data_IF_810197616972
#
_entry.id   IF_810197616972
#
_cell.length_a   1.000
_cell.length_b   1.000
_cell.length_c   1.000
_cell.angle_alpha   90.00
_cell.angle_beta   90.00
_cell.angle_gamma   90.00
#
_symmetry.space_group_name_H-M   'P 1'
#
loop_
_entity.id
_entity.type
_entity.pdbx_description
1 polymer ?
#
# COMPACT_ATOMS: atom_id res chain seq x y z
N UNK A 1 24.51 -9.50 -19.20
CA UNK A 1 23.08 -9.16 -20.18
C UNK A 1 22.77 -8.23 -19.67
N UNK A 2 22.34 -6.97 -20.60
CA UNK A 2 22.13 -5.76 -20.20
C UNK A 2 20.98 -5.42 -21.03
N UNK A 3 19.34 -5.99 -21.11
CA UNK A 3 18.92 -6.09 -22.23
C UNK A 3 17.64 -4.71 -21.74
N UNK A 4 17.95 -3.41 -22.49
CA UNK A 4 17.35 -2.32 -22.46
C UNK A 4 15.80 -2.14 -21.94
N UNK A 5 15.50 -1.64 -21.99
CA UNK A 5 13.88 -0.61 -21.60
C UNK A 5 13.42 -0.99 -20.24
N UNK A 6 14.00 -0.71 -19.13
CA UNK A 6 12.60 -0.65 -17.96
C UNK A 6 11.58 -0.35 -18.31
N UNK A 7 10.16 -0.94 -18.59
CA UNK A 7 8.63 -0.21 -18.33
C UNK A 7 8.11 0.61 -17.36
N UNK A 8 7.48 1.22 -16.89
CA UNK A 8 7.24 1.80 -15.98
C UNK A 8 6.21 0.45 -14.84
N UNK A 9 6.58 0.55 -13.75
CA UNK A 9 6.11 -0.38 -13.14
C UNK A 9 7.26 -1.57 -13.32
N UNK A 10 8.13 -1.68 -13.31
CA UNK A 10 9.09 -3.20 -13.84
C UNK A 10 9.97 -2.98 -12.51
N UNK A 11 10.24 -4.60 -12.12
CA UNK A 11 10.83 -5.02 -10.96
C UNK A 11 12.35 -5.00 -11.30
N UNK A 12 12.81 -4.05 -10.71
CA UNK A 12 14.73 -4.16 -11.00
C UNK A 12 15.38 -5.13 -9.85
N UNK A 13 14.69 -5.60 -8.76
CA UNK A 13 15.67 -6.44 -7.93
C UNK A 13 14.24 -6.93 -7.31
N UNK A 14 14.62 -8.32 -7.14
CA UNK A 14 13.92 -8.78 -5.87
C UNK A 14 15.22 -8.89 -4.68
N UNK A 15 14.81 -9.00 -4.02
CA UNK A 15 15.39 -9.74 -2.58
C UNK A 15 14.64 -10.28 -1.77
N UNK A 16 15.34 -11.43 -1.56
CA UNK A 16 13.78 -12.68 -0.90
C UNK A 16 14.12 -12.60 0.25
N UNK A 17 12.94 -13.02 0.68
CA UNK A 17 12.99 -13.05 2.09
C UNK A 17 13.75 -13.51 3.02
N UNK A 18 14.31 -12.82 4.50
CA UNK A 18 14.85 -13.70 4.82
C UNK A 18 13.98 -14.71 6.18
N UNK A 19 13.84 -16.13 5.58
CA UNK A 19 13.23 -17.11 6.38
C UNK A 19 13.45 -17.40 7.81
N UNK A 20 13.62 -16.74 8.88
CA UNK A 20 14.18 -16.21 10.14
C UNK A 20 13.22 -17.57 10.86
N UNK A 21 13.47 -18.42 11.06
CA UNK A 21 12.61 -19.51 11.94
C UNK A 21 12.79 -19.00 13.31
N UNK A 22 13.59 -18.03 13.84
CA UNK A 22 13.08 -17.51 14.89
C UNK A 22 12.33 -16.35 15.09
N UNK A 23 11.94 -15.79 14.06
CA UNK A 23 11.26 -14.88 14.27
C UNK A 23 9.63 -15.37 13.56
N UNK A 24 9.56 -16.35 13.33
CA UNK A 24 8.40 -17.54 12.96
C UNK A 24 8.02 -17.74 14.52
N UNK A 25 9.12 -18.41 15.73
CA UNK A 25 8.99 -18.35 16.56
C UNK A 25 8.13 -17.30 17.85
N UNK A 26 8.63 -16.28 17.32
CA UNK A 26 8.55 -14.91 18.03
C UNK A 26 6.97 -14.71 17.94
N UNK A 27 6.62 -14.65 16.39
CA UNK A 27 5.16 -14.92 16.44
C UNK A 27 4.55 -15.52 16.74
N UNK A 28 4.55 -17.19 16.84
CA UNK A 28 3.91 -17.70 17.43
C UNK A 28 3.81 -17.05 18.84
N UNK A 29 5.21 -16.98 19.77
CA UNK A 29 4.73 -16.57 21.38
C UNK A 29 3.64 -15.44 21.70
N UNK A 30 4.54 -14.60 20.60
CA UNK A 30 3.25 -13.26 20.76
C UNK A 30 1.51 -13.78 20.46
N UNK A 31 1.52 -14.21 19.44
CA UNK A 31 0.11 -14.78 19.18
C UNK A 31 -0.53 -15.80 20.48
N UNK A 32 0.02 -16.53 21.22
CA UNK A 32 -0.31 -17.07 22.15
C UNK A 32 -0.57 -15.69 23.45
N UNK A 33 0.29 -14.79 23.65
CA UNK A 33 0.11 -13.85 24.14
C UNK A 33 -0.66 -12.96 24.00
N UNK A 34 -1.57 -12.65 23.11
CA UNK A 34 -2.49 -12.13 22.19
C UNK A 34 -3.74 -12.67 22.77
N UNK A 35 -3.48 -13.81 22.38
CA UNK A 35 -5.02 -14.76 22.73
C UNK A 35 -5.79 -14.31 24.08
N UNK A 36 -4.25 -14.47 25.26
CA UNK A 36 -4.65 -14.35 26.48
C UNK A 36 -4.81 -13.11 26.72
N UNK A 37 -4.74 -11.87 26.20
CA UNK A 37 -4.90 -10.69 26.54
C UNK A 37 -6.20 -10.49 25.92
N UNK A 38 -6.62 -10.70 24.29
CA UNK A 38 -7.74 -10.79 23.78
C UNK A 38 -8.86 -11.39 24.72
N UNK A 39 -8.51 -12.41 25.34
CA UNK A 39 -9.57 -13.10 26.34
C UNK A 39 -9.83 -12.60 27.52
N UNK A 40 -8.97 -11.66 28.18
CA UNK A 40 -8.73 -11.23 29.18
C UNK A 40 -9.91 -9.76 28.94
N UNK A 41 -9.14 -9.28 28.06
CA UNK A 41 -10.33 -7.99 27.48
C UNK A 41 -11.68 -8.31 27.17
N UNK A 42 -12.14 -9.51 26.51
CA UNK A 42 -13.25 -9.81 26.37
C UNK A 42 -14.09 -10.13 27.90
N UNK A 43 -13.40 -10.94 28.58
CA UNK A 43 -13.86 -11.59 29.70
C UNK A 43 -14.31 -10.31 30.55
N UNK A 44 -13.40 -9.37 30.84
CA UNK A 44 -13.43 -8.34 31.59
C UNK A 44 -14.66 -7.04 31.18
N UNK A 45 -14.44 -7.11 29.95
CA UNK A 45 -15.87 -6.36 29.17
C UNK A 45 -17.30 -7.06 29.48
N UNK A 46 -17.09 -8.49 29.63
CA UNK A 46 -18.99 -9.47 29.90
C UNK A 46 -18.90 -9.30 31.47
N UNK A 47 -17.54 -9.71 32.11
CA UNK A 47 -17.49 -9.15 33.35
C UNK A 47 -17.95 -7.85 34.72
N UNK A 48 -18.06 -7.20 33.91
CA UNK A 48 -18.48 -5.40 33.88
C UNK A 48 -17.33 -4.92 34.60
N UNK A 49 -16.29 -5.18 34.23
CA UNK A 49 -15.25 -4.64 35.24
C UNK A 49 -15.30 -2.87 34.42
N UNK A 50 -15.28 -2.47 33.20
CA UNK A 50 -15.83 -1.38 32.47
C UNK A 50 -16.93 -0.47 33.31
N UNK A 51 -17.74 -0.90 34.23
CA UNK A 51 -18.38 -0.01 34.64
C UNK A 51 -17.91 0.55 35.60
N UNK A 52 -16.93 0.40 36.55
CA UNK A 52 -16.00 1.43 37.33
C UNK A 52 -14.90 2.56 36.37
N UNK A 53 -15.00 3.91 37.00
CA UNK A 53 -14.04 4.50 36.51
C UNK A 53 -12.21 3.57 36.08
N UNK A 54 -12.21 3.78 37.64
CA UNK A 54 -10.68 2.73 37.68
C UNK A 54 -10.16 1.07 35.82
N UNK A 55 -11.81 0.61 36.22
CA UNK A 55 -11.75 -0.49 35.69
C UNK A 55 -12.51 -0.38 34.06
N UNK A 56 -12.51 0.63 34.04
CA UNK A 56 -12.60 1.29 32.40
C UNK A 56 -11.27 1.55 32.15
N UNK A 57 -10.39 2.61 32.62
CA UNK A 57 -8.92 2.69 31.77
C UNK A 57 -7.84 1.56 32.33
N UNK A 58 -8.40 0.79 32.95
CA UNK A 58 -7.18 -1.02 32.72
C UNK A 58 -7.89 -1.40 32.04
N UNK A 59 -9.36 -1.44 31.03
CA UNK A 59 -9.16 -2.25 29.98
C UNK A 59 -9.01 -1.19 28.85
N UNK A 60 -9.06 -0.24 29.09
CA UNK A 60 -8.31 0.92 27.85
C UNK A 60 -6.85 0.49 27.76
N UNK A 61 -5.81 0.52 28.97
CA UNK A 61 -4.89 -0.07 28.85
C UNK A 61 -4.60 -1.26 28.29
N UNK A 62 -5.36 -2.15 28.64
CA UNK A 62 -5.36 -3.27 28.44
C UNK A 62 -5.82 -3.92 26.62
N UNK A 63 -6.38 -2.80 26.27
CA UNK A 63 -6.79 -2.70 25.00
C UNK A 63 -5.55 -2.11 24.10
N UNK A 64 -4.56 -1.27 24.57
CA UNK A 64 -3.90 -0.45 24.29
C UNK A 64 -2.11 -1.31 23.92
N UNK A 65 -2.32 -2.15 24.86
CA UNK A 65 -1.27 -3.24 24.85
C UNK A 65 -1.68 -4.55 23.85
N UNK A 66 -3.23 -5.15 23.57
CA UNK A 66 -3.35 -5.80 22.26
C UNK A 66 -2.78 -5.16 21.11
N UNK A 67 -3.16 -4.32 21.15
CA UNK A 67 -2.55 -3.11 19.94
C UNK A 67 -1.44 -3.27 19.43
N UNK A 68 -0.30 -2.90 20.33
CA UNK A 68 0.77 -2.78 20.81
C UNK A 68 1.66 -4.14 20.15
N UNK A 69 0.96 -5.60 20.40
CA UNK A 69 1.22 -6.51 20.52
C UNK A 69 1.13 -6.92 19.16
N UNK A 70 0.06 -6.61 18.73
CA UNK A 70 -0.68 -6.84 17.42
C UNK A 70 0.50 -6.47 16.17
N UNK A 71 0.67 -5.07 16.75
CA UNK A 71 1.48 -4.09 15.58
C UNK A 71 3.01 -4.71 15.85
N UNK A 72 3.49 -5.53 17.05
CA UNK A 72 4.87 -6.11 16.84
C UNK A 72 4.67 -7.21 15.85
N UNK A 73 3.55 -8.43 15.96
CA UNK A 73 3.47 -9.29 15.35
C UNK A 73 3.47 -8.77 13.79
N UNK A 74 3.30 -8.05 13.76
CA UNK A 74 2.66 -7.20 11.97
C UNK A 74 4.10 -6.93 11.73
N UNK A 75 5.02 -6.22 12.49
CA UNK A 75 6.03 -5.38 12.36
C UNK A 75 7.43 -6.38 12.19
N UNK A 76 7.39 -7.76 13.13
CA UNK A 76 8.59 -9.15 12.36
C UNK A 76 7.87 -9.57 11.30
N UNK A 77 6.55 -9.66 11.09
CA UNK A 77 5.98 -10.34 9.56
C UNK A 77 6.32 -9.32 8.55
N UNK A 78 6.05 -8.44 8.56
CA UNK A 78 6.88 -7.68 7.43
C UNK A 78 8.45 -7.28 7.24
N UNK A 79 8.92 -7.29 8.42
CA UNK A 79 10.52 -7.24 8.49
C UNK A 79 11.38 -8.45 8.17
N UNK A 80 10.50 -9.44 8.04
CA UNK A 80 11.40 -11.34 7.95
C UNK A 80 10.59 -12.07 7.07
N UNK A 81 9.16 -11.93 6.85
CA UNK A 81 8.76 -12.43 5.07
C UNK A 81 8.41 -11.70 3.95
N UNK A 82 8.15 -10.61 4.38
CA UNK A 82 7.71 -10.24 3.14
C UNK A 82 9.05 -9.54 2.31
N UNK A 83 8.77 -10.34 0.86
CA UNK A 83 9.80 -9.53 -0.23
C UNK A 83 10.13 -8.27 -0.19
N UNK A 84 11.66 -7.81 0.02
CA UNK A 84 11.75 -6.65 -0.45
C UNK A 84 11.91 -6.20 -2.21
N UNK A 85 11.10 -5.40 -2.86
CA UNK A 85 10.71 -5.26 -4.54
C UNK A 85 10.85 -3.81 -4.76
N UNK A 86 12.29 -3.23 -5.17
CA UNK A 86 12.71 -2.30 -5.91
C UNK A 86 12.10 -2.10 -7.63
N UNK A 87 10.66 -1.64 -7.06
CA UNK A 87 10.02 -0.99 -7.64
C UNK A 87 10.44 0.25 -9.29
N UNK A 88 10.74 0.38 -10.19
CA UNK A 88 10.57 1.49 -10.68
C UNK A 88 9.67 2.35 -11.13
N UNK A 89 9.93 3.29 -9.99
CA UNK A 89 8.31 4.48 -10.08
C UNK A 89 8.75 5.65 -11.01
N UNK A 90 8.36 6.00 -12.10
CA UNK A 90 8.42 7.41 -12.80
C UNK A 90 7.60 8.37 -12.26
N UNK A 91 8.68 9.13 -11.73
CA UNK A 91 7.96 10.59 -10.87
C UNK A 91 6.98 11.45 -12.00
N UNK A 92 5.44 11.20 -12.07
CA UNK A 92 4.74 11.95 -12.23
C UNK A 92 4.44 13.58 -12.17
N UNK A 93 3.97 14.14 -13.24
CA UNK A 93 4.27 15.76 -12.57
C UNK A 93 2.56 15.98 -12.18
N UNK A 94 2.42 16.84 -11.39
CA UNK A 94 1.30 16.80 -9.99
C UNK A 94 0.01 17.45 -11.10
N UNK A 95 -0.05 17.62 -12.27
CA UNK A 95 -1.14 18.47 -13.48
C UNK A 95 -1.83 17.08 -14.21
N UNK A 96 -1.09 15.60 -14.41
CA UNK A 96 -1.46 14.60 -15.04
C UNK A 96 -2.48 13.25 -14.21
N UNK A 97 -2.39 14.10 -12.18
CA UNK A 97 -3.46 13.26 -11.96
C UNK A 97 -4.71 13.09 -12.04
N UNK A 98 -5.33 13.47 -13.08
CA UNK A 98 -6.76 13.59 -13.42
C UNK A 98 -7.09 12.56 -13.93
N UNK A 99 -6.45 11.55 -14.08
CA UNK A 99 -7.10 10.66 -15.16
C UNK A 99 -6.69 9.16 -14.73
N UNK A 100 -7.75 8.22 -14.49
CA UNK A 100 -8.14 6.99 -13.46
C UNK A 100 -8.18 6.15 -14.63
N UNK A 101 -6.90 6.03 -15.24
CA UNK A 101 -6.38 4.36 -15.34
C UNK A 101 -5.53 4.16 -15.93
N UNK A 102 -4.27 2.95 -15.89
CA UNK A 102 -3.44 2.44 -16.60
C UNK A 102 -3.16 2.48 -17.68
N UNK A 103 -4.37 2.30 -18.83
CA UNK A 103 -3.73 2.49 -20.07
C UNK A 103 -3.76 3.73 -20.49
N UNK A 104 -3.89 4.64 -20.40
CA UNK A 104 -3.72 6.08 -20.75
C UNK A 104 -2.85 7.02 -20.67
N UNK A 105 -1.68 5.87 -19.61
CA UNK A 105 -0.41 6.74 -19.07
C UNK A 105 0.65 7.26 -20.10
N UNK A 106 0.28 6.55 -21.68
CA UNK A 106 1.25 6.65 -22.46
C UNK A 106 0.23 7.76 -23.42
N UNK A 107 -0.03 9.27 -22.90
CA UNK A 107 -0.76 9.86 -24.05
C UNK A 107 -1.11 9.46 -25.44
N UNK A 108 -2.07 9.73 -25.93
CA UNK A 108 -2.01 9.62 -27.32
C UNK A 108 -1.31 10.72 -28.27
N UNK A 109 -0.11 10.37 -28.88
CA UNK A 109 0.38 11.57 -29.67
C UNK A 109 -0.30 11.40 -30.57
N UNK A 110 -1.37 12.49 -31.05
CA UNK A 110 -2.48 12.82 -32.38
C UNK A 110 -1.45 13.06 -32.96
N UNK A 111 -1.04 11.85 -33.79
CA UNK A 111 0.39 11.95 -34.83
C UNK A 111 -0.63 12.41 -36.04
N UNK A 112 0.66 13.39 -36.36
CA UNK A 112 0.45 13.51 -37.83
C UNK A 112 -0.03 14.69 -38.50
N UNK A 113 0.63 15.69 -38.68
CA UNK A 113 0.10 17.35 -39.43
C UNK A 113 -1.44 17.81 -39.61
N UNK A 114 -2.37 17.46 -39.35
CA UNK A 114 -3.82 16.75 -39.71
C UNK A 114 -4.50 18.01 -38.63
N UNK A 115 -4.49 17.97 -37.74
CA UNK A 115 -5.35 18.86 -36.80
C UNK A 115 -5.31 20.20 -36.84
N UNK A 116 -4.46 20.92 -36.80
CA UNK A 116 -4.36 22.02 -37.53
C UNK A 116 -5.20 23.09 -38.91
N UNK A 117 -4.73 21.67 -40.05
CA UNK A 117 -5.57 22.11 -40.90
C UNK A 117 -7.14 21.73 -41.08
N UNK A 118 -7.58 20.83 -40.18
CA UNK A 118 -8.91 20.47 -40.09
C UNK A 118 -9.33 21.91 -39.20
N UNK A 119 -8.67 22.31 -38.39
CA UNK A 119 -9.34 23.50 -37.75
C UNK A 119 -9.18 25.00 -38.61
N UNK A 120 -8.55 25.23 -39.49
CA UNK A 120 -8.54 26.15 -40.59
C UNK A 120 -9.26 25.70 -41.48
N UNK A 121 -9.69 24.38 -42.27
CA UNK A 121 -10.79 24.47 -42.85
C UNK A 121 -12.37 24.76 -41.79
N UNK A 122 -12.32 24.25 -40.53
CA UNK A 122 -13.68 24.64 -40.15
C UNK A 122 -13.66 26.26 -39.77
N UNK A 123 -12.65 26.90 -39.64
CA UNK A 123 -13.07 28.15 -39.46
C UNK A 123 -12.74 29.31 -40.61
N UNK A 124 -12.34 28.94 -41.54
CA UNK A 124 -12.21 29.86 -43.08
C UNK A 124 -12.75 28.54 -44.12
N UNK A 125 -13.99 28.57 -45.03
CA UNK A 125 -14.20 27.97 -45.95
C UNK A 125 -13.73 28.27 -47.13
N UNK A 126 -12.48 29.06 -47.15
CA UNK A 126 -12.62 29.85 -48.70
C UNK A 126 -10.74 29.07 -49.10
N UNK A 127 -10.53 27.99 -48.56
CA UNK A 127 -9.60 27.13 -49.18
C UNK A 127 -9.90 27.02 -50.29
N UNK A 128 -8.93 28.08 -51.79
CA UNK A 128 -9.30 27.12 -53.12
C UNK A 128 -8.57 25.70 -53.14
N UNK A 129 -8.95 25.23 -53.89
CA UNK A 129 -8.73 23.77 -53.92
C UNK A 129 -7.16 23.60 -54.97
#
# INVERSE_FOLDING_TARGET
MSTSGSTYGDIHRYEPARESTAAAIAIVLLTLLEIVFVFMFTWGLVSGWGLTADGNMFLGGLLAIVFIDLAFILAIYRKEFLPDVMVVKKRRRKWEDLYIRGDQADGQQLEGAGVWDQIKRAVYPYYKR
#
